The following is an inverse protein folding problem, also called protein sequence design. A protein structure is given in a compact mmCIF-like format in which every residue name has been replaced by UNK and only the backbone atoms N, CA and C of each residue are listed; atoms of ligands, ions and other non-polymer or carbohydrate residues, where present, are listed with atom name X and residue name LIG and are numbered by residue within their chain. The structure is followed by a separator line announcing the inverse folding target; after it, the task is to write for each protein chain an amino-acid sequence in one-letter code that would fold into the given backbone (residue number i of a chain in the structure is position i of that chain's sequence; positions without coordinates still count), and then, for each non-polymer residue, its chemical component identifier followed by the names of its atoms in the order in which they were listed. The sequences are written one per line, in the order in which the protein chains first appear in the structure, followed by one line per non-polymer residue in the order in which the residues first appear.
data_IF_381418381286
#
_entry.id   IF_381418381286
#
_cell.length_a   1.000
_cell.length_b   1.000
_cell.length_c   1.000
_cell.angle_alpha   90.00
_cell.angle_beta   90.00
_cell.angle_gamma   90.00
#
_symmetry.space_group_name_H-M   'P 1'
#
loop_
_entity.id
_entity.type
_entity.pdbx_description
1 polymer ?
#
# COMPACT_ATOMS: atom_id res chain seq x y z
N UNK A 1 -21.99 17.34 14.71
CA UNK A 1 -21.02 17.11 13.61
C UNK A 1 -20.57 15.88 13.22
N UNK A 2 -20.43 16.18 11.83
CA UNK A 2 -20.10 14.83 10.77
C UNK A 2 -18.75 14.86 10.54
N UNK A 3 -18.05 13.69 10.66
CA UNK A 3 -16.59 13.59 10.40
C UNK A 3 -16.13 14.23 9.22
N UNK A 4 -16.67 13.69 8.27
CA UNK A 4 -16.44 14.50 6.78
C UNK A 4 -16.22 15.72 6.84
N UNK A 5 -17.01 16.95 8.02
CA UNK A 5 -17.06 18.19 7.71
C UNK A 5 -15.75 18.74 8.70
N UNK A 6 -14.90 17.68 9.57
CA UNK A 6 -13.96 18.63 10.18
C UNK A 6 -12.72 18.57 9.71
N UNK A 7 -12.44 18.01 8.95
CA UNK A 7 -11.22 17.93 8.09
C UNK A 7 -11.44 18.83 6.51
N UNK A 8 -11.11 20.19 6.68
CA UNK A 8 -11.21 21.15 5.07
C UNK A 8 -10.58 21.05 3.61
N UNK A 9 -8.95 20.76 4.16
CA UNK A 9 -8.04 20.69 3.28
C UNK A 9 -6.88 20.29 3.77
N UNK A 10 -5.98 20.14 2.89
CA UNK A 10 -4.61 20.19 3.49
C UNK A 10 -4.04 21.14 3.67
N UNK A 11 -2.71 21.47 4.21
CA UNK A 11 -1.68 22.88 4.73
C UNK A 11 -0.65 22.39 3.77
N UNK A 12 -0.16 22.89 2.79
CA UNK A 12 1.10 22.98 1.75
C UNK A 12 1.92 23.88 1.71
N UNK A 13 2.53 23.97 2.70
CA UNK A 13 3.71 24.97 2.67
C UNK A 13 5.36 24.13 2.82
N UNK A 14 6.57 24.89 2.51
CA UNK A 14 7.38 24.26 2.48
C UNK A 14 7.75 23.40 4.04
N UNK A 15 7.55 24.39 4.95
CA UNK A 15 7.73 23.16 6.38
C UNK A 15 6.53 22.42 6.30
N UNK A 16 5.38 22.12 6.11
CA UNK A 16 4.80 21.11 6.35
C UNK A 16 4.86 19.90 5.34
N UNK A 17 5.78 20.23 3.91
CA UNK A 17 6.83 18.98 3.14
C UNK A 17 7.55 18.30 4.41
N UNK A 18 8.70 19.21 4.78
CA UNK A 18 9.72 18.88 5.89
C UNK A 18 9.34 18.13 6.89
N UNK A 19 7.84 18.27 7.01
CA UNK A 19 7.49 17.95 8.43
C UNK A 19 6.70 16.29 7.94
N UNK A 20 6.63 16.00 6.72
CA UNK A 20 5.89 15.01 6.33
C UNK A 20 6.71 13.68 6.27
N UNK A 21 7.96 14.20 6.06
CA UNK A 21 9.19 12.98 5.98
C UNK A 21 9.47 12.12 7.38
N UNK A 22 8.79 12.95 8.63
CA UNK A 22 8.72 12.53 9.82
C UNK A 22 7.76 12.71 10.04
N UNK A 23 6.10 11.80 9.37
CA UNK A 23 4.90 11.64 9.21
C UNK A 23 4.10 12.30 9.82
N UNK A 24 4.48 13.77 10.35
CA UNK A 24 3.71 14.93 10.66
C UNK A 24 3.12 15.55 9.43
N UNK A 25 1.46 15.58 9.90
CA UNK A 25 0.87 16.07 8.89
C UNK A 25 -0.08 17.12 8.92
N UNK A 26 -0.27 18.43 8.44
CA UNK A 26 -0.83 19.87 8.60
C UNK A 26 -2.24 19.79 7.83
N UNK A 27 -3.39 20.07 8.63
CA UNK A 27 -4.93 20.04 8.15
C UNK A 27 -5.35 21.60 8.37
N UNK A 28 -6.20 21.97 7.77
CA UNK A 28 -6.85 23.17 7.85
C UNK A 28 -8.37 22.13 8.61
N UNK A 29 -8.91 22.64 9.56
CA UNK A 29 -9.92 21.83 10.38
C UNK A 29 -10.79 23.07 10.64
N UNK A 30 -12.03 22.70 11.07
CA UNK A 30 -13.21 23.34 11.80
C UNK A 30 -12.82 24.32 12.33
N UNK A 31 -13.38 25.26 13.22
CA UNK A 31 -12.85 26.02 13.39
C UNK A 31 -13.26 25.71 15.18
N UNK A 32 -14.00 25.03 15.32
CA UNK A 32 -14.87 24.63 16.70
C UNK A 32 -14.59 22.83 16.74
N UNK A 33 -13.98 22.25 16.30
CA UNK A 33 -13.47 21.01 16.00
C UNK A 33 -12.54 20.81 17.45
N UNK A 34 -12.82 19.76 18.25
CA UNK A 34 -12.06 19.23 19.33
C UNK A 34 -10.99 18.44 18.58
N UNK A 35 -9.58 18.12 19.83
CA UNK A 35 -8.68 17.57 19.16
C UNK A 35 -9.06 15.83 19.24
N UNK A 36 -9.77 15.68 20.03
CA UNK A 36 -10.63 13.99 20.14
C UNK A 36 -11.42 13.85 18.97
N UNK A 37 -12.21 14.82 18.51
CA UNK A 37 -12.61 14.51 17.11
C UNK A 37 -11.95 14.63 15.72
N UNK A 38 -10.79 15.17 15.98
CA UNK A 38 -10.17 15.36 14.77
C UNK A 38 -8.94 14.27 14.72
N UNK A 39 -8.55 13.79 15.83
CA UNK A 39 -7.93 12.61 15.75
C UNK A 39 -9.29 11.16 15.14
N UNK A 40 -10.83 11.38 16.00
CA UNK A 40 -10.94 10.23 15.41
C UNK A 40 -11.44 10.38 14.02
N UNK A 41 -12.04 11.66 13.34
CA UNK A 41 -11.87 11.84 11.80
C UNK A 41 -10.75 11.71 10.76
N UNK A 42 -9.52 12.15 11.15
CA UNK A 42 -8.53 11.39 10.45
C UNK A 42 -8.22 10.06 10.51
N UNK A 43 -8.46 9.05 11.43
CA UNK A 43 -8.39 7.84 11.71
C UNK A 43 -9.22 6.86 10.29
N UNK A 44 -10.71 7.68 10.81
CA UNK A 44 -11.59 7.45 9.93
C UNK A 44 -11.88 6.89 8.59
N UNK A 45 -11.31 8.91 7.98
CA UNK A 45 -11.20 8.92 6.82
C UNK A 45 -9.96 8.36 6.46
N UNK A 46 -8.93 8.31 6.87
CA UNK A 46 -7.47 7.99 6.03
C UNK A 46 -6.73 6.82 6.75
N UNK A 47 -7.67 5.37 7.25
CA UNK A 47 -7.37 4.40 8.03
C UNK A 47 -6.56 4.45 8.19
N UNK A 48 -5.69 5.42 9.50
CA UNK A 48 -3.86 5.72 9.63
C UNK A 48 -4.47 5.48 11.37
N UNK A 49 -3.39 5.46 12.45
CA UNK A 49 -3.30 5.63 13.64
C UNK A 49 -2.82 6.63 13.80
N UNK A 50 -3.47 7.55 14.71
CA UNK A 50 -2.89 9.33 15.09
C UNK A 50 -2.22 9.23 16.76
N UNK A 51 -0.81 9.46 17.03
CA UNK A 51 -0.15 9.32 17.96
C UNK A 51 -0.57 10.95 18.58
N UNK A 52 -0.42 12.07 18.16
CA UNK A 52 -0.92 12.81 18.91
C UNK A 52 -1.36 14.19 18.04
N UNK A 53 -1.80 15.05 18.31
CA UNK A 53 -2.76 16.56 18.03
C UNK A 53 -2.66 17.85 18.56
N UNK A 54 -1.82 18.25 17.64
CA UNK A 54 -1.29 19.94 18.31
C UNK A 54 -2.31 20.99 17.05
N UNK A 55 -3.32 21.97 17.93
CA UNK A 55 -4.05 22.97 17.17
C UNK A 55 -3.83 24.12 17.67
N UNK A 56 -3.75 25.26 16.40
CA UNK A 56 -3.68 26.29 16.77
C UNK A 56 -4.71 26.79 15.70
N UNK A 57 -5.76 27.96 16.71
CA UNK A 57 -7.16 28.84 15.87
C UNK A 57 -6.23 29.92 15.05
N UNK A 58 -6.53 29.98 13.88
CA UNK A 58 -5.79 31.39 13.16
C UNK A 58 -6.99 32.12 12.82
N UNK A 59 -7.06 33.27 12.99
CA UNK A 59 -7.86 34.29 13.11
C UNK A 59 -8.27 34.78 11.64
N UNK A 60 -9.15 35.37 11.62
CA UNK A 60 -9.53 36.12 10.20
C UNK A 60 -9.08 37.50 9.36
N UNK A 61 -8.26 37.20 9.33
CA UNK A 61 -7.45 38.37 8.31
C UNK A 61 -8.02 39.19 7.00
N UNK A 62 -8.07 40.65 7.18
CA UNK A 62 -8.86 41.65 6.55
C UNK A 62 -8.19 41.60 5.24
N UNK A 63 -8.87 41.50 3.92
CA UNK A 63 -8.76 41.65 2.66
C UNK A 63 -9.46 42.10 1.65
N UNK A 64 -8.86 42.96 1.05
CA UNK A 64 -10.02 43.78 0.09
C UNK A 64 -10.38 43.34 -1.69
N UNK A 65 -11.36 42.90 -2.08
CA UNK A 65 -11.45 42.66 -3.39
C UNK A 65 -12.17 44.01 -4.09
N UNK A 66 -11.60 44.21 -4.58
CA UNK A 66 -11.62 46.03 -5.92
C UNK A 66 -12.42 46.94 -4.36
N UNK A 67 -13.91 47.24 -4.80
CA UNK A 67 -13.97 48.10 -3.94
C UNK A 67 -14.62 47.38 -2.18
N UNK A 68 -14.61 46.17 -2.03
CA UNK A 68 -15.28 45.20 -1.03
C UNK A 68 -14.50 45.24 -0.14
N UNK A 69 -14.47 45.85 0.97
CA UNK A 69 -13.47 45.48 2.48
C UNK A 69 -14.46 44.08 2.70
N UNK A 70 -13.24 43.04 3.14
CA UNK A 70 -13.48 41.57 3.82
C UNK A 70 -12.98 40.75 4.55
N UNK A 71 -12.96 39.55 5.14
CA UNK A 71 -11.96 39.31 5.73
C UNK A 71 -12.49 37.94 4.93
N UNK A 72 -10.62 37.35 5.16
CA UNK A 72 -10.79 35.51 4.80
C UNK A 72 -11.05 34.84 6.07
N UNK A 73 -11.99 33.66 5.85
CA UNK A 73 -12.44 32.51 6.69
C UNK A 73 -11.58 32.24 7.55
N UNK A 74 -11.27 32.23 8.96
CA UNK A 74 -10.92 32.16 9.55
C UNK A 74 -10.80 30.43 9.97
N UNK A 75 -9.87 29.47 10.09
CA UNK A 75 -9.50 27.96 10.62
C UNK A 75 -8.85 27.74 11.85
N UNK A 76 -9.05 26.59 11.99
CA UNK A 76 -8.13 25.94 12.84
C UNK A 76 -6.70 25.19 12.36
N UNK A 77 -6.09 25.71 12.52
CA UNK A 77 -5.07 24.15 11.80
C UNK A 77 -4.55 23.13 13.24
N UNK A 78 -4.66 21.97 12.46
CA UNK A 78 -4.23 20.86 13.07
C UNK A 78 -2.94 20.25 12.64
N UNK A 79 -2.00 19.92 13.13
CA UNK A 79 -0.52 19.22 13.14
C UNK A 79 -0.78 17.82 14.02
N UNK A 80 -0.83 16.87 12.85
CA UNK A 80 -1.24 15.49 13.47
C UNK A 80 -0.16 14.82 13.71
N UNK A 81 0.58 13.89 14.42
CA UNK A 81 1.16 13.34 14.11
C UNK A 81 0.93 11.69 14.51
N UNK A 82 1.31 11.17 13.06
CA UNK A 82 1.25 9.62 12.77
C UNK A 82 1.96 8.40 13.67
N UNK A 83 1.77 7.53 13.88
CA UNK A 83 1.88 6.06 14.24
C UNK A 83 3.08 5.84 13.00
N UNK A 84 4.25 5.12 13.64
CA UNK A 84 5.40 4.65 12.74
C UNK A 84 4.46 3.68 11.21
N UNK A 85 5.08 3.94 9.98
CA UNK A 85 4.27 2.83 8.88
C UNK A 85 3.18 3.87 8.07
N UNK A 86 2.44 4.51 8.92
CA UNK A 86 1.33 5.28 8.55
C UNK A 86 1.40 6.51 7.26
N UNK A 87 1.48 6.50 6.42
CA UNK A 87 1.51 7.55 5.75
C UNK A 87 0.20 8.03 5.12
N UNK A 88 0.02 9.31 4.74
CA UNK A 88 -1.52 9.69 3.94
C UNK A 88 -1.14 10.73 2.88
N UNK A 89 -1.81 9.69 1.56
CA UNK A 89 -1.87 10.40 0.46
C UNK A 89 -2.07 11.55 0.47
N UNK A 90 -1.66 12.93 0.24
CA UNK A 90 -2.30 14.13 0.22
C UNK A 90 -1.99 15.09 -1.74
N UNK A 91 -1.28 13.95 -1.80
CA UNK A 91 -1.64 14.54 -3.62
C UNK A 91 -2.26 13.27 -4.52
N UNK A 92 -2.87 14.14 -5.28
CA UNK A 92 -3.77 13.06 -6.61
C UNK A 92 -2.81 12.34 -7.04
N UNK A 93 -1.51 12.78 -7.71
CA UNK A 93 -0.87 12.02 -8.45
C UNK A 93 -0.14 10.77 -8.01
N UNK A 94 -0.37 10.34 -6.53
CA UNK A 94 0.10 9.58 -5.63
C UNK A 94 -0.39 8.39 -6.10
N UNK A 95 -1.55 8.41 -6.12
CA UNK A 95 -2.59 7.17 -6.54
C UNK A 95 -2.55 6.70 -7.75
N UNK A 96 -2.21 7.58 -8.66
CA UNK A 96 -1.70 6.72 -10.15
C UNK A 96 -0.60 6.31 -10.21
N UNK A 97 0.28 6.64 -9.30
CA UNK A 97 1.88 5.95 -9.86
C UNK A 97 2.04 4.98 -8.71
N UNK A 98 1.29 5.17 -7.67
CA UNK A 98 1.03 3.54 -6.75
C UNK A 98 -0.12 2.88 -7.74
N UNK A 99 -1.39 2.84 -8.47
CA UNK A 99 -1.91 1.96 -9.26
C UNK A 99 -1.12 0.85 -10.22
N UNK A 100 -0.07 1.53 -10.41
CA UNK A 100 0.91 1.19 -11.81
C UNK A 100 2.05 0.19 -11.16
N UNK A 101 2.76 0.82 -9.90
CA UNK A 101 3.41 -0.26 -9.22
C UNK A 101 2.66 -1.51 -8.51
N UNK A 102 1.82 -1.33 -8.04
CA UNK A 102 0.88 -2.59 -7.50
C UNK A 102 0.45 -3.60 -8.48
N UNK A 103 0.41 -3.27 -9.48
CA UNK A 103 -0.03 -3.61 -11.22
C UNK A 103 1.53 -4.67 -11.51
N UNK A 104 2.41 -4.03 -11.48
CA UNK A 104 3.77 -4.53 -11.82
C UNK A 104 4.21 -5.59 -10.69
N UNK A 105 3.98 -5.24 -9.18
CA UNK A 105 3.92 -5.95 -8.37
C UNK A 105 3.41 -7.72 -7.91
N UNK A 106 2.20 -7.41 -8.81
CA UNK A 106 0.67 -8.37 -9.46
C UNK A 106 1.48 -9.37 -9.90
N UNK A 107 1.94 -8.55 -11.19
CA UNK A 107 2.34 -9.05 -12.07
C UNK A 107 3.49 -10.39 -12.39
N UNK A 108 4.53 -9.59 -11.48
CA UNK A 108 6.16 -10.27 -10.95
C UNK A 108 5.24 -11.36 -10.35
N UNK A 109 4.71 -11.40 -9.18
CA UNK A 109 4.16 -12.36 -8.48
C UNK A 109 3.82 -13.69 -9.04
N UNK A 110 3.04 -13.15 -10.10
CA UNK A 110 1.71 -14.08 -10.50
C UNK A 110 2.89 -15.09 -11.92
N UNK A 111 3.88 -14.53 -12.45
CA UNK A 111 4.58 -14.73 -13.13
C UNK A 111 5.74 -15.91 -12.82
N UNK A 112 6.56 -15.56 -11.35
CA UNK A 112 7.39 -16.39 -10.70
C UNK A 112 7.13 -17.45 -10.29
N UNK A 113 5.41 -17.76 -9.59
CA UNK A 113 4.63 -19.09 -9.56
C UNK A 113 4.23 -20.17 -10.69
N UNK A 114 4.35 -18.92 -12.02
CA UNK A 114 4.23 -20.38 -12.93
C UNK A 114 5.60 -20.44 -13.24
N UNK A 115 6.49 -19.92 -13.40
CA UNK A 115 7.63 -20.30 -13.65
C UNK A 115 8.59 -21.43 -12.78
N UNK A 116 8.09 -21.56 -11.47
CA UNK A 116 8.15 -22.22 -10.15
C UNK A 116 7.67 -23.70 -10.82
N UNK A 117 6.49 -23.75 -11.31
CA UNK A 117 5.75 -24.97 -11.74
C UNK A 117 6.28 -25.66 -12.81
N UNK A 118 6.41 -24.70 -13.62
CA UNK A 118 6.99 -25.32 -15.01
C UNK A 118 8.42 -25.86 -14.78
N UNK A 119 9.17 -25.29 -13.99
CA UNK A 119 10.62 -25.87 -13.45
C UNK A 119 10.16 -27.13 -12.92
N UNK A 120 9.18 -27.00 -11.59
CA UNK A 120 8.62 -28.52 -11.12
C UNK A 120 8.32 -29.18 -12.39
N UNK A 121 7.52 -29.40 -13.01
CA UNK A 121 6.91 -30.02 -14.08
C UNK A 121 7.72 -31.00 -15.29
N UNK A 122 9.14 -30.18 -15.27
CA UNK A 122 10.43 -30.52 -16.22
C UNK A 122 10.93 -31.40 -15.55
N UNK A 123 11.10 -31.21 -14.11
CA UNK A 123 11.92 -32.09 -13.13
C UNK A 123 11.30 -33.58 -12.79
N UNK A 124 10.39 -33.36 -12.95
CA UNK A 124 9.03 -34.59 -12.55
C UNK A 124 9.27 -35.21 -14.02
N UNK A 125 9.25 -35.06 -15.22
CA UNK A 125 8.72 -35.62 -16.33
C UNK A 125 10.50 -36.11 -16.77
N UNK A 126 11.30 -35.70 -16.22
CA UNK A 126 12.69 -36.05 -16.22
C UNK A 126 12.80 -37.17 -15.43
N UNK A 127 12.61 -37.18 -14.15
CA UNK A 127 12.58 -38.04 -13.64
C UNK A 127 11.46 -39.57 -13.79
N UNK A 128 10.71 -39.56 -14.14
CA UNK A 128 9.75 -40.34 -14.75
C UNK A 128 10.43 -41.11 -15.76
N UNK A 129 11.03 -39.87 -17.29
CA UNK A 129 11.88 -40.55 -18.34
C UNK A 129 13.15 -41.32 -17.87
N UNK A 130 13.67 -41.04 -16.84
CA UNK A 130 15.08 -41.69 -15.88
C UNK A 130 14.84 -43.23 -15.52
N UNK A 131 13.88 -43.66 -14.80
CA UNK A 131 12.77 -44.47 -14.12
C UNK A 131 12.55 -45.50 -15.13
N UNK A 132 11.41 -44.93 -16.22
CA UNK A 132 10.92 -45.88 -17.45
C UNK A 132 12.44 -46.40 -18.40
N UNK A 133 13.37 -45.63 -18.50
CA UNK A 133 14.32 -46.14 -18.93
C UNK A 133 15.71 -47.49 -18.03
N UNK A 134 15.66 -47.28 -16.83
CA UNK A 134 16.27 -47.96 -15.70
C UNK A 134 15.18 -49.48 -15.99
N UNK A 135 13.76 -49.58 -15.64
CA UNK A 135 12.85 -50.97 -16.42
C UNK A 135 13.30 -50.90 -17.48
N UNK A 136 13.43 -50.85 -18.51
CA UNK A 136 13.56 -51.35 -19.71
C UNK A 136 14.94 -52.29 -20.08
N UNK A 137 15.98 -52.24 -19.24
CA UNK A 137 17.10 -52.96 -19.08
C UNK A 137 17.00 -54.25 -18.35
N UNK A 138 15.55 -54.29 -17.30
CA UNK A 138 15.84 -55.12 -16.37
C UNK A 138 14.87 -56.20 -17.30
N UNK A 139 14.41 -56.26 -18.71
CA UNK A 139 13.61 -57.36 -18.55
C UNK A 139 14.15 -58.23 -20.29
N UNK A 140 15.61 -58.33 -20.18
CA UNK A 140 15.93 -59.19 -21.15
C UNK A 140 16.18 -60.97 -20.13
N UNK A 141 14.72 -62.00 -20.61
CA UNK A 141 15.11 -62.54 -19.82
C UNK A 141 15.51 -63.94 -21.05
N UNK A 142 17.37 -64.20 -20.22
CA UNK A 142 17.66 -65.70 -20.82
C UNK A 142 17.21 -66.63 -20.83
N UNK A 143 17.15 -67.31 -22.23
CA UNK A 143 16.19 -68.80 -22.22
C UNK A 143 17.03 -69.72 -22.58
N UNK A 144 16.59 -70.31 -21.09
CA UNK A 144 18.13 -71.68 -20.94
C UNK A 144 17.72 -72.60 -22.20
N UNK A 145 18.07 -73.42 -22.87
CA UNK A 145 17.69 -74.19 -23.49
C UNK A 145 17.68 -75.69 -22.24
N UNK A 146 17.16 -76.78 -22.57
CA UNK A 146 16.64 -77.92 -21.55
C UNK A 146 17.42 -79.16 -22.88
N UNK A 147 18.58 -79.45 -22.00
CA UNK A 147 18.72 -80.69 -22.40
C UNK A 147 18.75 -81.87 -21.97
N UNK A 148 18.33 -82.71 -22.25
CA UNK A 148 18.35 -84.33 -22.07
C UNK A 148 17.23 -84.82 -21.30
N UNK A 149 16.69 -85.79 -21.32
CA UNK A 149 15.64 -86.61 -20.99
C UNK A 149 15.86 -87.91 -20.70
N UNK A 150 15.15 -88.43 -19.41
CA UNK A 150 14.90 -89.98 -19.49
C UNK A 150 13.20 -89.68 -18.70
#
# INVERSE_FOLDING_TARGET
MQFTDIIKKPILTEKTYAQMEKGVYSFAVAYDANKFQIANAVEVIFKVKVVKVNTIKIDKKPKNVGRYHGFVNRYKKAIITLAEGNTINIFPQDDATKTTEVKADKKAAKEVSDVEKRAAAKLAHKNEKASKAVSSVASKKTTTRKLGGE
#
